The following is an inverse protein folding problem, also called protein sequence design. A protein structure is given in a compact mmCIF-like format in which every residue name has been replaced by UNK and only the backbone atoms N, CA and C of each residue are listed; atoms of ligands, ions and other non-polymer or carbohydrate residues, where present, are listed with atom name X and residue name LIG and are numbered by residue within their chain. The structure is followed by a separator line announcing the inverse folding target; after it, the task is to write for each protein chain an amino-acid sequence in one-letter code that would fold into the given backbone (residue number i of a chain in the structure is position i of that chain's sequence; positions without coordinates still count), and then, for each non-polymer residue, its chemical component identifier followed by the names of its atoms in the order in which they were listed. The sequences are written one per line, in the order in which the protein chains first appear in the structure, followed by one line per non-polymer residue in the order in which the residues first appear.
data_IF_546265337622
#
_entry.id   IF_546265337622
#
_cell.length_a   1.000
_cell.length_b   1.000
_cell.length_c   1.000
_cell.angle_alpha   90.00
_cell.angle_beta   90.00
_cell.angle_gamma   90.00
#
_symmetry.space_group_name_H-M   'P 1'
#
loop_
_entity.id
_entity.type
_entity.pdbx_description
1 polymer ?
#
# COMPACT_ATOMS: atom_id res chain seq x y z
N UNK A 1 -13.60 -8.80 14.16
CA UNK A 1 -11.87 -9.58 14.23
C UNK A 1 -11.93 -10.29 12.93
N UNK A 2 -10.74 -10.65 12.25
CA UNK A 2 -10.74 -11.94 10.87
C UNK A 2 -11.23 -13.24 11.30
N UNK A 3 -10.95 -13.64 12.67
CA UNK A 3 -10.66 -15.13 13.17
C UNK A 3 -11.57 -15.00 13.89
N UNK A 4 -12.70 -14.47 14.21
CA UNK A 4 -14.56 -14.78 14.80
C UNK A 4 -15.30 -15.03 14.04
N UNK A 5 -16.84 -15.84 14.28
CA UNK A 5 -15.82 -17.48 15.69
C UNK A 5 -14.96 -17.99 14.89
N UNK A 6 -14.34 -18.39 14.20
CA UNK A 6 -13.15 -19.40 13.43
C UNK A 6 -12.33 -18.44 11.83
N UNK A 7 -11.25 -18.41 11.91
CA UNK A 7 -10.43 -18.16 10.97
C UNK A 7 -11.20 -18.22 9.17
N UNK A 8 -12.29 -19.08 9.42
CA UNK A 8 -12.90 -18.99 7.56
C UNK A 8 -13.98 -18.19 7.70
N UNK A 9 -14.20 -17.47 8.67
CA UNK A 9 -15.67 -16.65 8.27
C UNK A 9 -15.74 -15.80 7.35
N UNK A 10 -13.85 -14.98 6.53
CA UNK A 10 -14.46 -14.11 5.64
C UNK A 10 -14.34 -14.50 4.26
N UNK A 11 -13.74 -16.04 4.00
CA UNK A 11 -13.92 -16.63 3.18
C UNK A 11 -15.67 -17.51 3.42
N UNK A 12 -16.53 -18.19 4.08
CA UNK A 12 -17.69 -17.93 4.18
C UNK A 12 -18.71 -17.19 3.78
N UNK A 13 -18.05 -15.86 4.40
CA UNK A 13 -18.89 -14.11 3.97
C UNK A 13 -18.99 -14.78 2.17
N UNK A 14 -17.50 -14.68 1.90
CA UNK A 14 -17.19 -14.13 0.00
C UNK A 14 -17.82 -15.88 -0.76
N UNK A 15 -17.74 -16.61 -0.24
CA UNK A 15 -18.85 -17.79 -0.86
C UNK A 15 -20.46 -17.54 -0.53
N UNK A 16 -20.78 -17.33 0.44
CA UNK A 16 -22.35 -16.60 0.70
C UNK A 16 -22.93 -15.83 0.07
N UNK A 17 -22.49 -14.72 0.01
CA UNK A 17 -22.72 -13.39 -0.69
C UNK A 17 -22.49 -13.46 -2.12
N UNK A 18 -21.28 -14.12 -2.55
CA UNK A 18 -20.77 -14.09 -4.28
C UNK A 18 -20.22 -12.93 -4.37
N UNK A 19 -19.47 -12.54 -3.24
CA UNK A 19 -18.28 -11.84 -3.48
C UNK A 19 -17.87 -11.97 -4.58
N UNK A 20 -17.25 -10.31 -5.21
CA UNK A 20 -17.02 -10.26 -6.13
C UNK A 20 -15.00 -9.66 -6.04
N UNK A 21 -15.12 -8.39 -5.34
CA UNK A 21 -14.07 -8.01 -4.79
C UNK A 21 -13.78 -7.82 -3.51
N UNK A 22 -12.74 -7.83 -3.08
CA UNK A 22 -12.19 -8.54 -1.94
C UNK A 22 -11.18 -7.63 -1.58
N UNK A 23 -11.36 -6.45 -0.96
CA UNK A 23 -10.48 -5.21 -0.68
C UNK A 23 -10.37 -5.38 1.31
N UNK A 24 -8.98 -5.20 1.20
CA UNK A 24 -8.82 -4.99 3.30
C UNK A 24 -7.37 -4.84 3.87
N UNK A 25 -7.11 -4.60 4.41
CA UNK A 25 -5.41 -4.15 4.96
C UNK A 25 -4.56 -5.44 4.95
N UNK A 26 -3.28 -5.14 4.57
CA UNK A 26 -2.64 -6.13 4.60
C UNK A 26 -2.16 -6.82 6.23
N UNK A 27 -2.40 -6.16 7.58
CA UNK A 27 -2.59 -6.43 8.84
C UNK A 27 -3.27 -7.09 8.80
N UNK A 28 -4.63 -7.17 8.38
CA UNK A 28 -5.66 -8.27 8.26
C UNK A 28 -5.68 -9.51 7.95
N UNK A 29 -4.54 -9.50 6.39
CA UNK A 29 -3.91 -10.53 5.13
C UNK A 29 -3.19 -10.83 6.20
N UNK A 30 -2.00 -10.74 6.47
CA UNK A 30 -0.89 -11.38 7.48
C UNK A 30 -1.55 -11.95 8.83
N UNK A 31 -2.58 -11.70 9.36
CA UNK A 31 -3.55 -12.25 10.76
C UNK A 31 -4.00 -13.27 10.30
N UNK A 32 -4.74 -13.43 9.09
CA UNK A 32 -5.34 -14.71 8.50
C UNK A 32 -4.20 -15.48 7.81
N UNK A 33 -3.15 -15.38 7.02
CA UNK A 33 -2.10 -15.56 6.82
C UNK A 33 -1.45 -16.67 7.87
N UNK A 34 -0.77 -16.03 9.37
CA UNK A 34 -0.94 -16.98 10.34
C UNK A 34 -1.53 -18.15 10.98
N UNK A 35 -3.34 -18.19 10.22
CA UNK A 35 -3.87 -19.08 10.64
C UNK A 35 -3.54 -20.51 9.59
N UNK A 36 -3.06 -19.91 8.53
CA UNK A 36 -2.57 -20.90 7.66
C UNK A 36 -3.60 -21.44 6.54
N UNK A 37 -3.34 -22.55 6.02
CA UNK A 37 -4.10 -22.56 4.33
C UNK A 37 -5.35 -22.99 4.75
N UNK A 38 -5.68 -24.17 5.46
CA UNK A 38 -6.67 -24.98 5.91
C UNK A 38 -8.12 -24.14 5.97
N UNK A 39 -7.98 -22.67 6.94
CA UNK A 39 -9.72 -22.53 6.83
C UNK A 39 -9.78 -21.80 5.31
N UNK A 40 -8.84 -21.71 4.34
CA UNK A 40 -9.08 -20.54 3.14
C UNK A 40 -9.89 -21.69 2.31
N UNK A 41 -8.83 -22.87 2.43
CA UNK A 41 -9.25 -24.16 1.23
C UNK A 41 -11.05 -24.84 2.00
N UNK A 42 -11.53 -24.20 2.94
CA UNK A 42 -12.67 -24.84 3.26
C UNK A 42 -13.90 -24.65 2.88
N UNK A 43 -13.23 -23.04 1.78
CA UNK A 43 -14.43 -22.63 1.04
C UNK A 43 -14.07 -22.52 -0.96
N UNK A 44 -14.57 -22.19 -1.25
CA UNK A 44 -14.70 -22.49 -2.96
C UNK A 44 -14.17 -20.99 -3.83
N UNK A 45 -15.04 -20.03 -3.02
CA UNK A 45 -14.80 -18.87 -2.91
C UNK A 45 -14.80 -18.56 -4.65
N UNK A 46 -15.15 -18.97 -5.91
CA UNK A 46 -15.27 -18.99 -7.41
C UNK A 46 -15.60 -17.42 -7.39
N UNK A 47 -16.53 -17.06 -6.97
CA UNK A 47 -16.84 -15.58 -7.18
C UNK A 47 -15.91 -14.50 -7.47
N UNK A 48 -15.11 -14.72 -6.46
CA UNK A 48 -13.82 -13.56 -6.56
C UNK A 48 -13.11 -13.38 -7.71
N UNK A 49 -12.97 -11.94 -8.26
CA UNK A 49 -12.63 -11.84 -9.46
C UNK A 49 -11.39 -10.77 -9.45
N UNK A 50 -11.35 -10.05 -8.05
CA UNK A 50 -10.57 -9.30 -7.52
C UNK A 50 -10.40 -9.40 -6.05
N UNK A 51 -9.20 -8.80 -5.85
CA UNK A 51 -8.24 -8.86 -4.68
C UNK A 51 -7.41 -7.50 -4.72
N UNK A 52 -7.66 -6.70 -3.49
CA UNK A 52 -7.30 -5.21 -2.99
C UNK A 52 -6.09 -5.04 -1.69
N UNK A 53 -5.34 -4.37 -1.69
CA UNK A 53 -5.12 -3.87 -0.18
C UNK A 53 -5.28 -2.46 -0.71
N UNK A 54 -5.16 -2.30 1.51
CA UNK A 54 -5.03 -0.44 1.65
C UNK A 54 -4.31 -0.15 3.03
N UNK A 55 -3.89 0.76 3.03
CA UNK A 55 -3.58 1.29 4.35
C UNK A 55 -2.32 1.42 4.94
N UNK A 56 -2.02 0.35 4.42
CA UNK A 56 -0.16 0.01 4.86
C UNK A 56 0.76 -0.72 3.67
N UNK A 57 1.65 -0.88 3.80
CA UNK A 57 2.23 -1.56 2.23
C UNK A 57 2.08 -2.94 2.81
N UNK A 58 1.95 -3.51 1.58
CA UNK A 58 2.16 -5.21 1.38
C UNK A 58 3.49 -5.76 1.50
N UNK A 59 4.09 -6.59 2.44
CA UNK A 59 4.88 -7.20 2.02
C UNK A 59 4.84 -8.63 0.88
N UNK A 60 6.17 -8.40 -0.13
CA UNK A 60 5.82 -9.31 -0.90
C UNK A 60 5.15 -10.73 -0.71
N UNK A 61 5.70 -11.72 -0.01
CA UNK A 61 5.40 -12.72 0.85
C UNK A 61 3.95 -12.82 1.30
N UNK A 62 3.56 -11.99 2.22
CA UNK A 62 1.99 -11.82 2.16
C UNK A 62 0.69 -11.57 0.98
N UNK A 63 1.72 -10.86 -0.08
CA UNK A 63 0.77 -10.69 -1.36
C UNK A 63 0.83 -11.84 -1.94
N UNK A 64 1.90 -12.65 -1.98
CA UNK A 64 2.50 -14.39 -2.70
C UNK A 64 1.26 -14.87 -2.38
N UNK A 65 0.93 -15.01 -0.67
CA UNK A 65 0.02 -15.94 0.08
C UNK A 65 -1.27 -15.66 -0.33
N UNK A 66 -1.63 -14.28 -0.30
CA UNK A 66 -3.10 -13.40 -0.72
C UNK A 66 -3.61 -14.24 -2.18
N UNK A 67 -2.50 -13.88 -3.17
CA UNK A 67 -2.28 -14.49 -4.42
C UNK A 67 -2.93 -15.76 -4.82
N UNK A 68 -1.88 -16.43 -4.20
CA UNK A 68 -2.08 -17.85 -4.18
C UNK A 68 -3.03 -18.44 -3.84
N UNK A 69 -3.25 -18.69 -2.47
CA UNK A 69 -4.16 -18.91 -1.57
C UNK A 69 -5.58 -18.37 -1.55
N UNK A 70 -5.51 -17.21 -1.36
CA UNK A 70 -7.09 -16.58 -1.77
C UNK A 70 -7.38 -16.34 -3.20
N UNK A 71 -6.59 -16.14 -3.78
CA UNK A 71 -6.99 -15.62 -5.22
C UNK A 71 -6.92 -16.83 -6.11
N UNK A 72 -6.60 -17.97 -5.99
CA UNK A 72 -6.40 -19.55 -6.03
C UNK A 72 -5.24 -18.89 -8.04
N UNK A 73 -4.31 -18.01 -7.53
CA UNK A 73 -3.64 -18.09 -8.88
C UNK A 73 -4.57 -17.29 -9.79
N UNK A 74 -5.35 -16.49 -9.58
CA UNK A 74 -6.30 -16.19 -10.88
C UNK A 74 -6.91 -14.88 -10.72
N UNK A 75 -7.32 -14.32 -9.24
CA UNK A 75 -7.56 -13.23 -8.61
C UNK A 75 -6.19 -11.75 -8.65
N UNK A 76 -6.52 -11.33 -9.95
CA UNK A 76 -5.18 -9.97 -9.47
C UNK A 76 -5.49 -9.41 -8.23
N UNK A 77 -4.30 -9.01 -7.89
CA UNK A 77 -4.40 -7.98 -6.37
C UNK A 77 -3.90 -6.53 -6.72
N UNK A 78 -4.78 -5.39 -6.47
CA UNK A 78 -5.11 -3.93 -6.46
C UNK A 78 -4.36 -3.64 -5.33
N UNK A 79 -3.08 -3.00 -5.45
CA UNK A 79 -2.43 -3.15 -4.16
C UNK A 79 -2.65 -1.10 -4.26
N UNK A 80 -3.28 -0.56 -3.89
CA UNK A 80 -3.61 0.61 -3.85
C UNK A 80 -3.24 1.96 -2.89
N UNK A 81 -2.17 3.13 -3.27
CA UNK A 81 -1.87 4.18 -2.31
C UNK A 81 -2.45 5.32 -2.25
N UNK A 82 -2.71 5.40 -1.49
CA UNK A 82 -3.49 7.24 -1.31
C UNK A 82 -3.98 7.43 -0.06
N UNK A 83 -4.18 8.58 0.54
CA UNK A 83 -4.05 8.98 1.84
C UNK A 83 -5.59 9.94 2.03
N UNK A 84 -6.44 10.21 2.97
CA UNK A 84 -7.43 10.77 3.39
C UNK A 84 -7.22 12.26 2.57
N UNK A 85 -6.38 12.70 2.59
CA UNK A 85 -5.93 13.99 2.06
C UNK A 85 -6.33 14.39 0.15
N UNK A 86 -5.72 12.87 -0.24
CA UNK A 86 -5.62 12.92 -1.96
C UNK A 86 -7.30 12.88 -2.42
N UNK A 87 -8.39 12.41 -1.71
CA UNK A 87 -9.78 12.32 -1.97
C UNK A 87 -9.66 11.24 -2.77
N UNK A 88 -8.64 9.88 -3.17
CA UNK A 88 -8.71 8.91 -3.94
C UNK A 88 -7.76 8.68 -4.25
N UNK A 89 -7.78 7.41 -4.78
CA UNK A 89 -6.15 6.36 -5.03
C UNK A 89 -5.30 7.32 -6.53
N UNK A 90 -3.92 7.66 -5.36
CA UNK A 90 -3.05 7.82 -6.90
C UNK A 90 -1.78 7.32 -7.13
N UNK A 91 -1.68 5.72 -6.92
CA UNK A 91 -0.89 5.15 -7.45
C UNK A 91 -1.53 3.69 -7.29
N UNK A 92 -2.12 2.76 -8.33
CA UNK A 92 -2.68 1.71 -8.41
C UNK A 92 -2.20 0.46 -9.55
N UNK A 93 -2.35 -0.46 -9.04
CA UNK A 93 -2.54 -1.65 -10.64
C UNK A 93 -3.45 -1.09 -11.66
N UNK A 94 -3.01 -1.36 -12.98
CA UNK A 94 -4.27 -1.25 -13.99
C UNK A 94 -4.15 -2.63 -13.94
N UNK A 95 -5.26 -3.45 -13.53
CA UNK A 95 -5.42 -4.78 -13.78
C UNK A 95 -5.54 -5.16 -15.38
N UNK A 96 -4.82 -6.07 -16.20
CA UNK A 96 -5.13 -6.18 -17.36
C UNK A 96 -4.20 -5.68 -18.39
N UNK A 97 -3.62 -4.19 -18.01
CA UNK A 97 -3.03 -3.26 -18.46
C UNK A 97 -1.65 -3.61 -18.34
N UNK A 98 -1.54 -3.64 -17.67
CA UNK A 98 0.08 -3.98 -16.98
C UNK A 98 0.44 -5.24 -16.22
N UNK A 99 1.83 -5.78 -16.12
CA UNK A 99 2.07 -6.74 -14.84
C UNK A 99 2.11 -6.56 -13.86
N UNK A 100 1.72 -7.08 -12.83
CA UNK A 100 1.93 -7.02 -11.58
C UNK A 100 3.07 -7.07 -10.78
N UNK A 101 3.49 -6.74 -10.05
CA UNK A 101 5.36 -6.52 -9.15
C UNK A 101 4.30 -7.12 -7.65
N UNK A 102 4.88 -8.24 -6.69
CA UNK A 102 4.65 -8.50 -5.27
C UNK A 102 5.23 -7.03 -4.77
N UNK A 103 3.98 -6.58 -3.59
CA UNK A 103 4.46 -5.75 -2.79
C UNK A 103 4.42 -4.33 -3.65
N UNK A 104 4.41 -4.02 -4.69
CA UNK A 104 4.16 -2.80 -5.50
C UNK A 104 2.80 -1.90 -5.50
N UNK A 105 2.32 -0.70 -5.35
CA UNK A 105 1.47 -0.34 -5.77
C UNK A 105 1.60 -0.25 -7.38
N UNK A 106 2.19 -0.12 -8.05
CA UNK A 106 2.75 -0.21 -9.65
C UNK A 106 2.73 1.39 -10.48
N UNK A 107 1.78 1.71 -11.28
CA UNK A 107 2.05 2.82 -11.87
C UNK A 107 1.06 3.77 -10.96
N UNK A 108 1.47 5.19 -11.31
CA UNK A 108 0.87 6.54 -11.06
C UNK A 108 -0.64 6.16 -11.84
N UNK A 109 -1.56 7.09 -11.04
CA UNK A 109 -3.38 6.60 -11.33
C UNK A 109 -3.29 8.07 -12.79
N UNK A 110 -4.30 8.02 -13.16
CA UNK A 110 -4.51 8.95 -14.54
C UNK A 110 -4.51 10.36 -14.25
N UNK A 111 -3.42 10.80 -14.82
CA UNK A 111 -3.95 12.35 -14.47
C UNK A 111 -2.84 12.43 -12.98
N UNK A 112 -2.16 11.68 -12.46
CA UNK A 112 -1.35 12.24 -11.15
C UNK A 112 0.26 11.90 -11.44
N UNK A 113 0.88 12.62 -11.38
CA UNK A 113 2.12 13.06 -10.89
C UNK A 113 2.95 12.97 -9.96
N UNK A 114 3.58 11.84 -9.82
CA UNK A 114 4.45 11.52 -8.30
C UNK A 114 5.93 11.40 -9.04
N UNK A 115 6.13 12.27 -8.31
CA UNK A 115 7.81 12.76 -8.42
C UNK A 115 8.59 12.11 -7.08
N UNK A 116 9.73 11.37 -6.71
CA UNK A 116 10.88 11.33 -5.72
C UNK A 116 11.85 12.38 -6.19
N UNK A 117 11.97 12.99 -4.34
CA UNK A 117 13.27 14.20 -4.05
C UNK A 117 14.01 13.59 -3.16
N UNK A 118 14.93 13.84 -3.62
CA UNK A 118 16.28 13.52 -2.38
C UNK A 118 16.07 14.71 -0.71
N UNK A 119 16.76 14.76 -0.43
CA UNK A 119 16.79 15.30 1.32
C UNK A 119 16.56 16.93 0.98
N UNK A 120 17.23 17.58 -0.31
CA UNK A 120 17.57 18.50 -0.70
C UNK A 120 16.40 19.29 -1.70
N UNK A 121 15.14 18.27 -1.83
CA UNK A 121 14.27 18.54 -2.66
C UNK A 121 14.49 18.23 -4.00
N UNK A 122 15.67 17.90 -4.66
CA UNK A 122 16.11 17.83 -6.21
C UNK A 122 15.11 16.02 -6.45
N UNK A 123 15.02 16.51 -7.65
CA UNK A 123 14.00 15.10 -8.32
C UNK A 123 15.29 14.05 -8.51
N UNK A 124 15.03 13.12 -8.70
CA UNK A 124 15.48 11.26 -8.96
C UNK A 124 15.03 11.51 -10.39
N UNK A 125 15.63 11.42 -11.29
CA UNK A 125 15.50 10.78 -12.36
C UNK A 125 15.21 8.84 -12.79
N UNK A 126 14.86 8.51 -13.19
CA UNK A 126 14.29 7.15 -13.82
C UNK A 126 14.28 6.61 -12.24
N UNK A 127 15.16 5.14 -11.98
CA UNK A 127 15.14 4.32 -10.80
C UNK A 127 16.14 4.52 -10.01
N UNK A 128 15.06 5.00 -8.47
CA UNK A 128 15.75 5.09 -7.28
C UNK A 128 14.60 5.04 -6.01
N UNK A 129 15.39 6.23 -5.09
CA UNK A 129 14.24 5.70 -3.24
C UNK A 129 14.67 7.15 -3.32
N UNK A 130 13.66 7.89 -2.46
CA UNK A 130 13.35 9.19 -1.72
C UNK A 130 11.75 9.36 -1.63
N UNK A 131 11.79 10.97 -1.16
CA UNK A 131 10.26 11.07 -0.44
C UNK A 131 9.36 11.24 -1.96
N UNK A 132 8.56 10.89 -1.37
CA UNK A 132 7.21 11.04 -2.36
C UNK A 132 6.19 12.06 -2.31
N UNK A 133 6.62 12.62 -3.41
CA UNK A 133 5.81 14.16 -3.79
C UNK A 133 4.55 13.82 -5.03
N UNK A 134 3.90 14.64 -5.25
CA UNK A 134 2.84 15.19 -6.20
C UNK A 134 2.93 16.42 -7.08
N UNK A 135 3.92 16.45 -8.18
CA UNK A 135 3.94 17.61 -8.93
C UNK A 135 3.07 18.82 -9.54
N UNK A 136 1.72 18.17 -9.06
CA UNK A 136 0.62 19.25 -9.78
C UNK A 136 -0.55 18.76 -8.57
N UNK A 137 -1.39 19.58 -8.90
CA UNK A 137 -2.65 19.65 -8.37
C UNK A 137 -3.94 18.50 -9.37
N UNK A 138 -4.74 17.39 -8.64
CA UNK A 138 -5.61 17.28 -8.93
C UNK A 138 -6.92 17.15 -8.62
N UNK A 139 -8.19 16.54 -8.74
CA UNK A 139 -9.12 17.42 -8.65
C UNK A 139 -9.74 16.56 -7.30
N UNK A 140 -9.19 15.32 -6.57
CA UNK A 140 -9.73 15.01 -5.01
C UNK A 140 -8.47 15.80 -4.34
N UNK A 141 -8.22 16.52 -4.64
CA UNK A 141 -6.65 16.97 -3.52
C UNK A 141 -7.72 17.83 -2.40
N UNK A 142 -7.33 17.54 -1.11
CA UNK A 142 -7.84 18.58 -0.02
C UNK A 142 -7.37 19.58 -0.26
N UNK A 143 -8.45 20.71 -0.24
CA UNK A 143 -8.37 22.37 0.18
C UNK A 143 -7.63 22.87 1.08
N UNK A 144 -7.77 22.67 2.21
CA UNK A 144 -7.43 23.02 3.35
C UNK A 144 -7.67 22.20 4.87
N UNK A 145 -7.15 22.45 5.43
CA UNK A 145 -7.85 21.81 7.27
C UNK A 145 -8.75 22.78 7.76
N UNK A 146 -10.03 22.15 8.07
CA UNK A 146 -11.13 22.87 8.96
C UNK A 146 -10.66 23.87 9.49
N UNK A 147 -10.77 25.70 9.30
CA UNK A 147 -10.16 26.55 10.85
C UNK A 147 -9.10 26.42 10.93
N UNK A 148 -8.09 25.81 9.88
CA UNK A 148 -6.99 25.85 9.87
C UNK A 148 -6.16 25.86 8.67
N UNK A 149 -6.24 26.93 8.02
CA UNK A 149 -5.45 26.75 6.09
C UNK A 149 -4.08 27.22 6.82
N UNK A 150 -3.73 27.99 7.54
CA UNK A 150 -2.22 27.61 7.32
C UNK A 150 -1.42 26.36 7.95
N UNK A 151 -2.07 25.52 8.34
CA UNK A 151 -1.54 24.53 8.88
C UNK A 151 -2.03 22.99 7.50
N UNK A 152 -2.57 23.56 6.78
CA UNK A 152 -2.63 22.80 5.62
C UNK A 152 -1.13 23.18 4.24
N UNK A 153 -0.63 24.22 4.66
CA UNK A 153 0.40 24.91 3.67
C UNK A 153 0.93 24.21 4.67
N UNK A 154 1.80 24.43 5.42
CA UNK A 154 2.98 24.15 7.04
C UNK A 154 3.02 22.93 6.39
N UNK A 155 1.86 21.92 6.49
CA UNK A 155 2.33 20.46 6.49
C UNK A 155 2.28 19.86 5.35
N UNK A 156 1.87 20.39 4.06
CA UNK A 156 2.25 19.43 2.67
C UNK A 156 3.02 20.37 1.01
N UNK A 157 3.09 21.84 1.89
CA UNK A 157 3.51 22.24 0.46
C UNK A 157 4.53 23.21 1.16
N UNK A 158 5.31 23.19 3.01
CA UNK A 158 6.38 24.24 2.88
C UNK A 158 7.76 23.73 2.88
N UNK A 159 7.77 22.24 2.54
CA UNK A 159 9.07 21.17 2.43
C UNK A 159 9.40 21.22 1.32
N UNK A 160 8.65 21.18 0.13
CA UNK A 160 9.01 21.19 -0.90
C UNK A 160 8.10 22.28 -1.96
N UNK A 161 8.89 22.87 -2.64
CA UNK A 161 7.82 24.08 -3.24
C UNK A 161 7.65 23.88 -3.99
N UNK A 162 6.32 23.67 -4.28
CA UNK A 162 5.31 23.50 -5.52
C UNK A 162 5.34 22.19 -5.91
N UNK A 163 5.44 21.52 -4.73
CA UNK A 163 5.09 19.98 -4.55
C UNK A 163 4.18 19.78 -3.18
N UNK A 164 3.00 18.89 -3.56
CA UNK A 164 2.29 18.56 -2.66
C UNK A 164 3.41 16.99 -1.94
N UNK A 165 3.85 17.30 -0.93
CA UNK A 165 4.67 16.26 0.05
C UNK A 165 3.81 15.14 0.88
N UNK A 166 4.17 14.31 0.54
CA UNK A 166 2.88 12.79 1.06
C UNK A 166 3.49 12.62 2.24
N UNK A 167 4.73 12.95 3.22
CA UNK A 167 5.15 12.02 4.41
C UNK A 167 5.31 10.97 3.52
N UNK A 168 5.64 10.45 2.64
CA UNK A 168 5.93 8.43 2.71
C UNK A 168 6.95 8.76 1.80
N UNK A 169 8.10 7.57 2.31
CA UNK A 169 9.48 7.36 1.26
C UNK A 169 8.68 6.88 0.31
N UNK A 170 9.58 6.46 -1.09
CA UNK A 170 8.97 5.39 -1.95
C UNK A 170 10.39 5.35 -2.98
N UNK A 171 10.25 3.60 -3.45
CA UNK A 171 11.36 3.30 -4.23
C UNK A 171 10.78 3.26 -5.57
N UNK A 172 10.90 3.50 -6.45
CA UNK A 172 11.04 3.59 -8.23
C UNK A 172 12.02 2.47 -8.69
N UNK A 173 11.28 1.78 -9.44
CA UNK A 173 12.41 0.46 -10.25
C UNK A 173 12.57 1.26 -11.74
N UNK A 174 13.68 0.76 -12.53
CA UNK A 174 13.77 1.08 -14.04
C UNK A 174 12.72 0.70 -14.98
N UNK A 175 11.80 -0.04 -14.73
CA UNK A 175 10.31 -0.13 -15.05
C UNK A 175 8.83 0.77 -14.66
N UNK A 176 9.72 1.44 -13.85
CA UNK A 176 8.75 3.00 -13.24
C UNK A 176 7.63 2.51 -12.43
N UNK A 177 8.08 1.67 -11.50
CA UNK A 177 7.00 1.09 -10.86
C UNK A 177 7.26 1.12 -9.42
N UNK A 178 6.41 1.30 -8.48
CA UNK A 178 6.56 2.55 -7.37
C UNK A 178 6.23 1.29 -6.24
N UNK A 179 7.15 1.61 -5.22
CA UNK A 179 7.01 0.64 -3.67
C UNK A 179 6.55 1.92 -2.90
N UNK A 180 5.64 1.94 -2.16
CA UNK A 180 5.76 2.50 -1.02
C UNK A 180 6.41 2.13 0.69
N UNK A 181 7.68 2.68 0.97
CA UNK A 181 8.42 2.15 1.75
C UNK A 181 8.19 2.36 3.12
N UNK A 182 7.29 3.41 3.69
CA UNK A 182 7.03 3.63 4.84
C UNK A 182 6.39 5.32 5.24
N UNK A 183 6.41 5.90 6.46
CA UNK A 183 6.26 6.83 6.53
C UNK A 183 7.85 7.43 6.96
N UNK A 184 7.74 8.70 6.18
CA UNK A 184 9.33 9.20 6.15
C UNK A 184 9.73 9.42 7.48
N UNK A 185 8.40 10.09 8.95
CA UNK A 185 8.59 10.32 10.05
C UNK A 185 8.81 9.27 11.14
N UNK A 186 8.31 7.59 10.51
CA UNK A 186 9.14 6.56 11.27
C UNK A 186 9.77 6.12 11.10
N UNK A 187 10.57 6.33 10.22
CA UNK A 187 11.84 5.93 10.03
C UNK A 187 13.04 5.94 11.39
N UNK A 188 13.13 4.87 11.96
CA UNK A 188 14.38 4.43 13.24
C UNK A 188 16.04 4.12 12.09
N UNK A 189 16.44 5.01 12.31
CA UNK A 189 18.44 4.88 11.79
C UNK A 189 18.75 4.21 12.82
N UNK A 190 19.29 3.07 12.14
CA UNK A 190 19.86 2.07 12.79
C UNK A 190 21.49 2.09 12.33
N UNK A 191 22.26 2.71 12.75
CA UNK A 191 23.81 2.22 12.19
C UNK A 191 23.82 2.92 10.73
N UNK A 192 23.23 4.39 10.58
CA UNK A 192 23.62 4.35 9.42
C UNK A 192 22.75 4.45 8.32
N UNK A 193 21.93 2.79 8.41
CA UNK A 193 21.15 2.29 7.61
C UNK A 193 19.32 2.49 7.77
N UNK A 194 18.59 2.75 6.65
CA UNK A 194 17.37 3.05 7.66
C UNK A 194 16.61 2.03 7.48
N UNK A 195 16.57 1.15 8.31
CA UNK A 195 15.07 0.40 8.31
C UNK A 195 14.04 0.96 8.17
N UNK A 196 12.94 0.54 7.16
CA UNK A 196 11.58 1.07 7.56
C UNK A 196 10.83 0.33 8.69
N UNK A 197 10.37 0.87 9.50
CA UNK A 197 9.85 0.05 11.31
C UNK A 197 9.06 -0.94 11.01
N UNK A 198 8.31 -1.14 9.86
CA UNK A 198 8.24 -2.75 9.29
C UNK A 198 9.38 -4.00 9.80
N UNK A 199 10.09 -3.91 9.25
CA UNK A 199 11.74 -5.04 9.43
C UNK A 199 11.79 -4.66 11.12
N UNK A 200 11.43 -4.25 11.73
CA UNK A 200 11.67 -4.15 13.66
C UNK A 200 10.39 -4.89 14.55
N UNK A 201 9.54 -4.52 13.70
CA UNK A 201 8.13 -5.25 14.16
C UNK A 201 8.35 -6.73 14.10
N UNK A 202 9.01 -6.87 12.67
CA UNK A 202 9.23 -8.02 12.01
C UNK A 202 10.46 -8.94 13.11
N UNK A 203 11.43 -8.39 13.34
CA UNK A 203 12.54 -8.83 14.49
C UNK A 203 11.94 -9.27 15.73
N UNK A 204 11.05 -7.91 16.39
CA UNK A 204 10.20 -8.52 17.66
C UNK A 204 9.21 -10.17 17.61
N UNK A 205 8.56 -9.89 16.72
CA UNK A 205 7.69 -10.85 16.39
C UNK A 205 7.81 -12.56 16.11
N UNK A 206 9.34 -12.67 15.74
CA UNK A 206 9.99 -14.07 15.53
C UNK A 206 10.82 -14.66 16.57
N UNK A 207 10.68 -14.30 17.93
CA UNK A 207 11.69 -14.43 19.48
C UNK A 207 10.37 -15.55 19.75
N UNK A 208 10.14 -17.19 19.53
CA UNK A 208 9.57 -17.76 20.50
C UNK A 208 9.68 -17.38 22.26
N UNK A 209 8.69 -17.14 22.66
CA UNK A 209 8.48 -17.45 24.67
C UNK A 209 8.81 -19.13 24.68
#
# INVERSE_FOLDING_TARGET
IPNYPDSSRWWQIVDKYKVNTFYTAPTAIRALMREGDKPVKKTSRKSLKLLGTVGEPINPEAWMWYYKTVGNSKCPIVDTWWQTETGGIMIAPQTGAIPLKPGSATKPFYGIKPVLVDKNGDEIKGAGEGRLCIAQSWPGQMRTVYGDHQRFIDTYFSQFNGKYFTGDGCRRDKDGYYWITGRVDDVIIVSGHNPVSYTHLRAHETRPN
#
